data_IF_321027573360
#
_entry.id   IF_321027573360
#
_cell.length_a   1.000
_cell.length_b   1.000
_cell.length_c   1.000
_cell.angle_alpha   90.00
_cell.angle_beta   90.00
_cell.angle_gamma   90.00
#
_symmetry.space_group_name_H-M   'P 1'
#
loop_
_entity.id
_entity.type
_entity.pdbx_description
1 polymer ?
#
# COMPACT_ATOMS: atom_id res chain seq x y z
N UNK A 1 -19.39 -4.32 2.94
CA UNK A 1 -18.32 -3.96 4.00
C UNK A 1 -17.78 -2.74 3.95
N UNK A 2 -18.80 -1.70 3.48
CA UNK A 2 -18.44 -0.34 3.44
C UNK A 2 -18.01 0.10 5.40
N UNK A 3 -18.66 -0.07 6.15
CA UNK A 3 -18.68 0.54 7.39
C UNK A 3 -16.97 0.32 7.94
N UNK A 4 -16.88 -1.06 7.61
CA UNK A 4 -14.51 -1.84 8.00
C UNK A 4 -13.53 -0.64 7.27
N UNK A 5 -14.29 0.17 5.98
CA UNK A 5 -13.41 0.40 5.03
C UNK A 5 -13.10 1.96 5.44
N UNK A 6 -14.36 2.61 5.52
CA UNK A 6 -14.37 3.99 6.73
C UNK A 6 -14.08 3.82 7.76
N UNK A 7 -14.45 2.98 8.43
CA UNK A 7 -14.31 2.93 9.78
C UNK A 7 -13.30 1.60 10.38
N UNK A 8 -12.05 1.15 10.45
CA UNK A 8 -11.21 0.28 10.27
C UNK A 8 -11.19 -0.30 11.41
N UNK A 9 -11.42 -1.17 12.47
CA UNK A 9 -10.62 -1.44 13.64
C UNK A 9 -8.90 -1.26 13.46
N UNK A 10 -8.48 -1.54 12.83
CA UNK A 10 -6.77 -1.18 12.68
C UNK A 10 -6.38 0.23 11.85
N UNK A 11 -6.00 0.63 11.95
CA UNK A 11 -5.48 2.20 11.25
C UNK A 11 -4.62 2.00 10.46
N UNK A 12 -3.55 0.80 11.06
CA UNK A 12 -1.89 1.36 10.47
C UNK A 12 -1.65 -0.33 10.60
N UNK A 13 -0.70 -0.64 9.75
CA UNK A 13 0.42 -1.80 10.53
C UNK A 13 1.75 -1.21 10.37
N UNK A 14 2.65 -1.28 11.24
CA UNK A 14 4.17 -1.33 11.36
C UNK A 14 5.15 -2.64 10.71
N UNK A 15 5.84 -2.04 10.22
CA UNK A 15 6.84 -3.20 9.76
C UNK A 15 8.19 -2.47 10.09
N UNK A 16 9.40 -3.37 10.96
CA UNK A 16 10.61 -2.79 11.01
C UNK A 16 11.25 -4.11 10.02
N UNK A 17 12.29 -2.97 9.30
CA UNK A 17 13.42 -3.50 8.22
C UNK A 17 14.12 -4.52 9.10
N UNK A 18 15.12 -5.54 8.52
CA UNK A 18 15.38 -6.16 8.93
C UNK A 18 17.03 -5.52 9.73
N UNK A 19 17.48 -6.00 10.53
CA UNK A 19 18.49 -5.24 11.24
C UNK A 19 19.98 -5.64 10.29
N UNK A 20 20.10 -6.37 9.71
CA UNK A 20 21.18 -6.77 8.83
C UNK A 20 21.74 -6.39 7.37
N UNK A 21 20.37 -5.62 7.26
CA UNK A 21 20.71 -5.40 5.67
C UNK A 21 19.84 -4.06 5.13
N UNK A 22 20.09 -2.83 4.31
CA UNK A 22 19.48 -2.02 4.31
C UNK A 22 18.27 -2.65 3.30
N UNK A 23 16.96 -2.45 2.81
CA UNK A 23 16.15 -2.63 2.13
C UNK A 23 15.54 -1.68 0.85
N UNK A 24 15.73 -2.09 -0.52
CA UNK A 24 15.10 -1.27 -1.25
C UNK A 24 13.87 -1.53 -1.33
N UNK A 25 12.80 -0.61 -1.24
CA UNK A 25 11.28 -0.23 -1.20
C UNK A 25 11.25 0.07 -3.06
N UNK A 26 10.52 -0.70 -3.44
CA UNK A 26 9.74 -0.42 -4.87
C UNK A 26 8.61 0.65 -4.62
N UNK A 27 8.59 1.38 -5.53
CA UNK A 27 7.29 2.45 -5.32
C UNK A 27 6.30 2.07 -6.58
N UNK A 28 5.24 1.49 -5.86
CA UNK A 28 3.88 1.45 -7.27
C UNK A 28 3.61 2.63 -8.05
N UNK A 29 3.54 3.52 -7.48
CA UNK A 29 3.81 4.77 -8.60
C UNK A 29 5.39 5.67 -8.31
N UNK A 30 5.70 6.45 -9.24
CA UNK A 30 7.01 7.27 -9.31
C UNK A 30 6.64 8.41 -8.13
N UNK A 31 7.26 8.78 -7.02
CA UNK A 31 6.99 9.86 -6.30
C UNK A 31 7.96 10.79 -6.63
N UNK A 32 7.86 12.09 -6.55
CA UNK A 32 8.84 13.38 -6.69
C UNK A 32 9.70 13.54 -5.60
N UNK A 33 10.82 13.26 -5.90
CA UNK A 33 12.02 13.73 -5.44
C UNK A 33 12.41 15.35 -5.32
N UNK A 34 13.16 15.91 -4.10
CA UNK A 34 13.10 17.36 -4.13
C UNK A 34 14.06 17.79 -5.41
N UNK A 35 14.73 16.93 -6.29
CA UNK A 35 15.33 17.37 -7.47
C UNK A 35 14.45 17.26 -8.71
N UNK A 36 13.07 17.35 -8.37
CA UNK A 36 12.25 17.01 -9.73
C UNK A 36 12.14 16.12 -10.38
N UNK A 37 13.24 14.43 -10.10
CA UNK A 37 13.27 13.15 -10.50
C UNK A 37 12.33 12.66 -10.24
N UNK A 38 11.78 11.67 -10.87
CA UNK A 38 11.03 10.48 -10.63
C UNK A 38 11.24 9.56 -9.97
N UNK A 39 11.32 9.17 -8.66
CA UNK A 39 11.89 8.24 -7.44
C UNK A 39 10.53 7.17 -7.65
N UNK A 40 11.10 5.80 -8.06
CA UNK A 40 10.67 4.44 -8.33
C UNK A 40 11.10 3.82 -7.39
N UNK A 41 12.23 3.77 -6.56
CA UNK A 41 12.44 2.87 -5.43
C UNK A 41 13.43 3.63 -4.24
N UNK A 42 12.90 3.29 -2.90
CA UNK A 42 13.45 4.21 -2.08
C UNK A 42 14.57 3.32 -1.27
N UNK A 43 15.66 3.30 -1.00
CA UNK A 43 16.49 3.06 0.05
C UNK A 43 16.14 3.05 1.66
N UNK A 44 15.79 1.78 2.55
CA UNK A 44 15.33 1.58 3.30
C UNK A 44 16.17 1.36 4.49
N UNK A 45 17.20 2.04 4.89
CA UNK A 45 17.75 2.09 6.01
C UNK A 45 17.68 0.25 6.88
N UNK A 46 18.34 -0.28 7.45
CA UNK A 46 17.68 -1.48 8.51
C UNK A 46 17.53 -0.97 9.82
N UNK A 47 17.16 -1.40 10.75
CA UNK A 47 16.07 -1.20 11.52
C UNK A 47 15.42 0.35 11.55
N UNK A 48 14.69 0.57 10.33
CA UNK A 48 13.82 1.62 10.12
C UNK A 48 12.12 0.78 10.30
N UNK A 49 11.90 1.39 11.13
CA UNK A 49 10.02 1.20 11.47
C UNK A 49 9.17 1.75 10.01
N UNK A 50 8.97 1.17 9.24
CA UNK A 50 7.84 1.26 7.99
C UNK A 50 6.13 1.48 8.49
N UNK A 51 5.65 2.42 8.82
CA UNK A 51 4.28 2.81 9.25
C UNK A 51 3.01 2.79 7.64
N UNK A 52 2.48 1.82 7.64
CA UNK A 52 1.43 0.82 6.77
C UNK A 52 -0.04 1.62 6.71
N UNK A 53 -0.30 3.13 6.37
CA UNK A 53 -1.95 3.04 6.61
C UNK A 53 -2.60 2.20 5.86
N UNK A 54 -3.56 1.33 6.64
CA UNK A 54 -5.32 0.96 6.24
C UNK A 54 -6.09 2.11 5.80
N UNK A 55 -6.40 3.13 6.48
CA UNK A 55 -7.52 4.16 6.08
C UNK A 55 -6.85 5.07 4.95
N UNK A 56 -5.55 4.98 4.41
CA UNK A 56 -5.43 5.99 3.18
C UNK A 56 -5.38 5.37 2.67
N UNK A 57 -5.01 3.98 2.28
CA UNK A 57 -5.36 2.79 0.93
C UNK A 57 -7.22 3.50 0.82
N UNK A 58 -7.64 2.54 1.60
CA UNK A 58 -9.16 2.68 1.86
C UNK A 58 -9.83 4.08 1.55
N UNK A 59 -9.23 5.24 1.66
CA UNK A 59 -9.92 6.40 1.59
C UNK A 59 -9.28 7.29 0.44
N UNK A 60 -7.81 6.47 -0.64
CA UNK A 60 -7.96 7.12 -1.70
C UNK A 60 -8.62 7.30 -2.87
N UNK A 61 -8.60 8.16 -3.12
CA UNK A 61 -9.42 9.11 -4.08
C UNK A 61 -9.38 8.58 -5.80
N UNK A 62 -7.82 8.08 -5.78
CA UNK A 62 -7.53 7.31 -7.31
C UNK A 62 -7.79 5.89 -6.93
N UNK A 63 -7.93 5.39 -5.89
CA UNK A 63 -8.61 3.32 -5.62
C UNK A 63 -10.21 4.02 -5.97
N UNK A 64 -10.76 4.58 -5.01
CA UNK A 64 -12.27 4.56 -4.51
C UNK A 64 -13.31 5.86 -5.43
N UNK A 65 -12.39 6.68 -6.94
CA UNK A 65 -13.10 8.03 -7.13
C UNK A 65 -12.97 8.87 -6.23
N UNK A 66 -12.92 10.43 -6.38
CA UNK A 66 -12.56 11.65 -6.29
C UNK A 66 -13.93 12.21 -5.29
N UNK A 67 -15.06 11.40 -5.93
CA UNK A 67 -16.59 12.02 -5.56
C UNK A 67 -16.80 11.31 -4.37
N UNK A 68 -16.26 10.10 -4.09
CA UNK A 68 -16.90 8.84 -3.47
C UNK A 68 -16.44 7.93 -2.56
N UNK A 69 -14.85 8.67 -2.34
CA UNK A 69 -13.83 7.71 -2.03
C UNK A 69 -14.35 8.11 -0.13
N UNK A 70 -14.98 8.99 0.20
CA UNK A 70 -15.24 9.57 1.76
C UNK A 70 -16.71 9.53 1.61
N UNK A 71 -17.22 8.75 1.18
CA UNK A 71 -18.74 8.53 1.29
C UNK A 71 -19.05 7.55 1.72
N UNK A 72 -20.28 6.87 2.69
CA UNK A 72 -20.42 5.61 2.97
C UNK A 72 -21.40 4.85 1.90
N UNK A 73 -20.87 4.26 0.89
CA UNK A 73 -22.28 3.54 0.22
C UNK A 73 -22.49 2.35 0.35
N UNK A 74 -23.18 1.55 1.04
CA UNK A 74 -23.47 -0.18 1.22
C UNK A 74 -23.39 -0.79 -0.24
N UNK A 75 -24.21 0.04 -1.31
CA UNK A 75 -25.07 -0.51 -2.79
C UNK A 75 -23.36 -0.52 -3.12
N UNK A 76 -22.21 -0.30 -2.83
CA UNK A 76 -20.98 -0.12 -3.89
C UNK A 76 -20.34 -1.91 -3.77
N UNK A 77 -20.85 -2.60 -3.02
CA UNK A 77 -20.34 -4.20 -2.59
C UNK A 77 -21.74 -5.04 -3.89
N UNK A 78 -22.76 -4.68 -3.77
CA UNK A 78 -23.58 -5.50 -5.02
C UNK A 78 -23.48 -5.49 -5.79
N UNK A 79 -22.44 -4.67 -6.72
CA UNK A 79 -22.18 -4.44 -8.18
C UNK A 79 -20.66 -4.52 -8.31
N UNK A 80 -20.09 -5.43 -9.55
CA UNK A 80 -19.02 -5.39 -9.60
C UNK A 80 -17.75 -3.93 -9.12
N UNK A 81 -17.40 -3.82 -8.85
CA UNK A 81 -16.10 -2.85 -8.18
C UNK A 81 -15.59 -2.59 -9.58
N UNK A 82 -14.96 -1.21 -9.04
CA UNK A 82 -14.22 -0.33 -10.33
C UNK A 82 -12.97 -1.42 -10.78
N UNK A 83 -12.51 -1.40 -11.65
CA UNK A 83 -11.31 -1.86 -12.01
C UNK A 83 -10.02 -1.73 -11.29
N UNK A 84 -10.09 0.00 -10.89
CA UNK A 84 -8.59 0.72 -10.23
C UNK A 84 -8.71 -0.22 -8.59
N UNK A 85 -9.47 -1.06 -8.19
CA UNK A 85 -9.92 -1.38 -6.55
C UNK A 85 -9.47 -2.78 -6.78
N UNK A 86 -9.57 -3.71 -8.05
CA UNK A 86 -9.44 -5.43 -7.88
C UNK A 86 -8.00 -4.98 -8.44
N UNK A 87 -6.84 -3.75 -9.04
CA UNK A 87 -5.97 -4.21 -9.69
C UNK A 87 -5.29 -3.31 -8.10
N UNK A 88 -5.79 -2.33 -7.41
CA UNK A 88 -5.12 -2.15 -5.84
C UNK A 88 -4.62 -3.59 -5.19
N UNK A 89 -5.68 -4.28 -5.57
CA UNK A 89 -5.59 -5.76 -4.47
C UNK A 89 -4.84 -6.61 -4.98
N UNK A 90 -3.42 -6.49 -4.38
CA UNK A 90 -1.83 -7.00 -4.65
C UNK A 90 -2.00 -7.88 -5.71
N UNK A 91 -1.65 -6.93 -7.07
CA UNK A 91 -1.21 -8.38 -7.95
C UNK A 91 0.30 -8.76 -7.42
N UNK A 92 -0.12 -10.26 -7.15
CA UNK A 92 1.24 -11.34 -6.83
C UNK A 92 1.96 -10.89 -7.62
N UNK A 93 3.08 -10.06 -7.00
CA UNK A 93 4.68 -9.91 -7.52
C UNK A 93 5.12 -11.17 -7.54
N UNK A 94 5.93 -11.57 -8.32
CA UNK A 94 6.76 -12.74 -8.12
C UNK A 94 7.42 -12.97 -6.99
N UNK A 95 7.25 -13.94 -6.05
CA UNK A 95 7.99 -14.20 -4.59
C UNK A 95 9.37 -13.77 -4.93
N UNK A 96 10.01 -12.88 -4.27
CA UNK A 96 11.68 -12.69 -4.16
C UNK A 96 11.84 -13.99 -2.98
N UNK A 97 12.89 -14.77 -3.81
CA UNK A 97 13.00 -16.10 -3.05
C UNK A 97 13.93 -15.81 -1.90
N UNK A 98 13.54 -16.27 -0.85
CA UNK A 98 14.07 -15.86 0.41
C UNK A 98 15.04 -17.62 0.21
N UNK A 99 16.91 -16.61 0.17
CA UNK A 99 17.72 -17.80 -0.11
C UNK A 99 17.86 -17.69 1.57
N UNK A 100 17.71 -18.82 2.28
CA UNK A 100 18.15 -19.29 2.99
C UNK A 100 19.81 -19.49 2.97
N UNK A 101 20.54 -18.48 3.60
CA UNK A 101 22.13 -19.08 3.96
C UNK A 101 21.92 -19.98 5.27
N UNK A 102 21.68 -21.37 5.17
CA UNK A 102 22.04 -22.14 6.14
C UNK A 102 23.50 -22.53 6.13
N UNK A 103 24.32 -22.47 7.05
CA UNK A 103 25.75 -23.19 7.51
C UNK A 103 25.72 -24.57 7.25
#
# INVERSE_FOLDING_TARGET
METLRLYPLVSYFSRTTRELEDVIMPLSKPSRGLNGEGVREIQVPNNTNIIISIIATDRNPEIWGSDHSLQWIPERWLAPLPSSVTNAQGGAGPGIPYRGLVS
#
